data_IF_700670509493
#
_entry.id   IF_700670509493
#
_cell.length_a   1.000
_cell.length_b   1.000
_cell.length_c   1.000
_cell.angle_alpha   90.00
_cell.angle_beta   90.00
_cell.angle_gamma   90.00
#
_symmetry.space_group_name_H-M   'P 1'
#
loop_
_entity.id
_entity.type
_entity.pdbx_description
1 polymer ?
#
# COMPACT_ATOMS: atom_id res chain seq x y z
N UNK A 1 10.53 13.78 3.48
CA UNK A 1 9.90 14.85 4.30
C UNK A 1 10.29 15.26 5.42
N UNK A 2 11.03 14.42 6.26
CA UNK A 2 11.20 15.16 7.85
C UNK A 2 12.14 16.12 7.76
N UNK A 3 13.17 16.11 7.26
CA UNK A 3 14.24 17.32 6.76
C UNK A 3 13.79 18.36 6.78
N UNK A 4 12.53 18.32 5.35
CA UNK A 4 12.06 19.53 5.49
C UNK A 4 11.09 20.01 6.09
N UNK A 5 10.49 19.37 7.36
CA UNK A 5 9.37 19.29 8.29
C UNK A 5 10.39 20.35 9.24
N UNK A 6 11.43 19.51 9.77
CA UNK A 6 12.76 19.85 10.81
C UNK A 6 12.78 21.28 10.41
N UNK A 7 13.22 21.60 9.42
CA UNK A 7 14.06 22.57 8.69
C UNK A 7 12.91 23.90 9.17
N UNK A 8 11.77 23.90 8.16
CA UNK A 8 10.30 24.97 8.70
C UNK A 8 10.17 25.03 9.96
N UNK A 9 10.13 23.88 10.99
CA UNK A 9 9.60 24.07 12.23
C UNK A 9 10.79 24.76 13.24
N UNK A 10 11.90 24.49 12.77
CA UNK A 10 12.99 25.81 13.16
C UNK A 10 13.06 26.63 13.20
N UNK A 11 13.20 27.22 11.78
CA UNK A 11 13.22 28.36 11.22
C UNK A 11 11.98 29.37 11.61
N UNK A 12 10.58 28.54 11.78
CA UNK A 12 9.26 28.81 12.13
C UNK A 12 9.51 29.36 13.93
N UNK A 13 10.01 28.25 14.61
CA UNK A 13 10.25 28.54 16.39
C UNK A 13 10.68 29.51 16.52
N UNK A 14 12.05 30.11 15.55
CA UNK A 14 12.85 31.12 15.80
C UNK A 14 12.67 32.68 15.70
N UNK A 15 11.36 32.89 14.27
CA UNK A 15 10.40 33.39 13.95
C UNK A 15 9.28 33.87 15.04
N UNK A 16 8.79 33.00 15.24
CA UNK A 16 7.92 32.84 16.58
C UNK A 16 8.37 33.58 17.84
N UNK A 17 9.61 33.41 18.27
CA UNK A 17 10.73 33.94 19.48
C UNK A 17 10.79 35.56 19.11
N UNK A 18 10.94 36.11 18.02
CA UNK A 18 11.49 37.17 17.48
C UNK A 18 10.29 37.94 17.60
N UNK A 19 8.97 37.23 18.00
CA UNK A 19 7.59 38.31 18.05
C UNK A 19 7.07 38.25 17.18
N UNK A 20 6.89 37.42 15.48
CA UNK A 20 6.08 37.26 14.76
C UNK A 20 4.92 37.31 15.07
N UNK A 21 3.71 36.54 14.52
CA UNK A 21 2.69 36.48 14.42
C UNK A 21 2.65 34.74 13.79
N UNK A 22 2.50 33.85 14.42
CA UNK A 22 2.01 32.63 13.99
C UNK A 22 1.49 32.36 12.65
N UNK A 23 0.29 32.90 12.96
CA UNK A 23 -0.82 32.67 12.28
C UNK A 23 -0.57 33.38 10.61
N UNK A 24 0.15 34.50 10.73
CA UNK A 24 0.75 35.08 9.46
C UNK A 24 1.78 34.10 8.78
N UNK A 25 2.63 34.02 9.58
CA UNK A 25 3.79 32.96 9.07
C UNK A 25 3.90 31.67 8.54
N UNK A 26 2.60 31.19 8.95
CA UNK A 26 1.92 29.85 8.27
C UNK A 26 0.99 29.87 7.12
N UNK A 27 0.51 31.34 7.32
CA UNK A 27 -0.23 31.47 5.85
C UNK A 27 0.75 32.13 4.62
N UNK A 28 1.82 32.78 4.85
CA UNK A 28 3.13 33.07 4.15
C UNK A 28 4.09 31.70 3.64
N UNK A 29 4.03 30.81 4.49
CA UNK A 29 4.85 29.41 4.50
C UNK A 29 3.74 28.41 3.60
N UNK A 30 2.10 28.62 3.39
CA UNK A 30 1.28 27.93 2.30
C UNK A 30 1.11 28.45 1.13
N UNK A 31 1.75 29.78 1.66
CA UNK A 31 1.67 30.17 -0.31
C UNK A 31 3.19 30.62 -0.90
N UNK A 32 3.84 30.06 -0.16
CA UNK A 32 5.32 29.68 -0.19
C UNK A 32 5.24 28.02 -1.31
N UNK A 33 4.48 27.34 -0.27
CA UNK A 33 4.76 26.34 -0.82
C UNK A 33 3.57 26.06 -1.86
N UNK A 34 2.78 26.50 -2.18
CA UNK A 34 1.71 26.72 -3.03
C UNK A 34 2.58 26.90 -4.78
N UNK A 35 2.72 28.00 -4.75
CA UNK A 35 4.20 29.16 -5.34
C UNK A 35 5.34 27.61 -6.13
N UNK A 36 5.68 27.09 -4.94
CA UNK A 36 7.10 26.26 -5.35
C UNK A 36 6.21 25.31 -5.83
N UNK A 37 5.43 24.55 -5.38
CA UNK A 37 4.58 23.31 -6.32
C UNK A 37 4.39 23.84 -7.31
N UNK A 38 3.38 24.88 -7.83
CA UNK A 38 3.29 25.14 -9.52
C UNK A 38 4.72 25.47 -10.16
N UNK A 39 5.53 26.24 -9.60
CA UNK A 39 6.47 25.88 -9.94
C UNK A 39 7.59 24.26 -10.53
N UNK A 40 7.60 24.05 -9.44
CA UNK A 40 7.59 22.29 -10.05
C UNK A 40 7.06 21.36 -11.18
N UNK A 41 6.25 21.91 -11.51
CA UNK A 41 5.32 21.04 -11.83
C UNK A 41 5.74 21.85 -13.40
N UNK A 42 5.26 22.83 -13.30
CA UNK A 42 6.17 23.62 -14.74
C UNK A 42 7.76 23.12 -14.68
N UNK A 43 8.69 22.71 -14.33
CA UNK A 43 9.61 22.23 -14.13
C UNK A 43 9.85 20.49 -14.47
N UNK A 44 8.78 19.96 -14.30
CA UNK A 44 8.95 18.58 -14.33
C UNK A 44 8.48 18.04 -15.72
N UNK A 45 9.29 17.26 -16.33
CA UNK A 45 9.34 16.58 -17.66
C UNK A 45 8.46 14.91 -17.40
N UNK A 46 7.54 15.14 -18.26
CA UNK A 46 6.66 13.72 -18.65
C UNK A 46 7.87 13.16 -19.17
N UNK A 47 7.49 11.55 -18.84
CA UNK A 47 8.13 11.00 -19.87
C UNK A 47 6.78 9.73 -20.33
N UNK A 48 7.23 9.70 -21.92
CA UNK A 48 6.58 8.85 -22.41
C UNK A 48 6.70 7.89 -23.20
N UNK A 49 8.29 7.84 -23.22
CA UNK A 49 8.75 6.39 -24.37
C UNK A 49 9.17 5.36 -23.62
N UNK A 50 9.37 4.55 -23.74
CA UNK A 50 9.95 2.82 -22.90
C UNK A 50 11.13 3.61 -23.02
N UNK A 51 12.02 4.05 -23.24
CA UNK A 51 13.54 4.45 -23.82
C UNK A 51 13.35 4.96 -22.21
N UNK A 52 13.15 6.62 -22.03
CA UNK A 52 13.13 7.28 -20.58
C UNK A 52 12.15 6.40 -19.39
N UNK A 53 11.42 5.59 -19.67
CA UNK A 53 10.75 4.64 -18.17
C UNK A 53 12.07 3.91 -18.13
N UNK A 54 12.97 3.25 -19.52
CA UNK A 54 14.13 2.20 -18.82
C UNK A 54 15.17 3.02 -18.23
N UNK A 55 15.61 4.32 -18.13
CA UNK A 55 16.54 5.15 -18.38
C UNK A 55 16.44 5.73 -16.72
N UNK A 56 15.08 6.02 -16.59
CA UNK A 56 14.73 6.14 -15.04
C UNK A 56 14.71 5.52 -14.07
N UNK A 57 14.50 3.78 -14.24
CA UNK A 57 14.30 2.76 -13.47
C UNK A 57 15.80 2.17 -13.39
N UNK A 58 16.68 2.49 -14.38
CA UNK A 58 17.99 1.68 -14.12
C UNK A 58 18.39 3.33 -13.57
N UNK A 59 18.54 4.51 -13.53
CA UNK A 59 19.20 5.11 -12.58
C UNK A 59 18.79 5.20 -11.18
N UNK A 60 17.47 4.57 -10.87
CA UNK A 60 17.16 4.47 -9.49
C UNK A 60 17.35 2.92 -8.89
N UNK A 61 17.53 1.95 -9.89
CA UNK A 61 18.12 1.06 -9.26
C UNK A 61 19.40 0.89 -9.32
N UNK A 62 20.40 1.65 -10.39
CA UNK A 62 21.82 1.21 -10.51
C UNK A 62 22.22 0.53 -11.39
N UNK A 63 20.69 -0.24 -12.02
CA UNK A 63 21.47 -1.42 -12.83
C UNK A 63 20.51 -1.03 -14.04
N UNK A 64 20.84 -1.42 -15.87
CA UNK A 64 20.03 -0.98 -16.89
C UNK A 64 19.30 -2.06 -17.02
N UNK A 65 19.47 -3.65 -16.56
CA UNK A 65 19.11 -4.42 -16.87
C UNK A 65 17.85 -4.59 -15.84
N UNK A 66 17.35 -3.94 -15.11
CA UNK A 66 16.42 -3.52 -14.11
C UNK A 66 15.67 -2.91 -14.69
N UNK A 67 16.43 -1.84 -15.36
CA UNK A 67 15.13 -0.29 -15.87
C UNK A 67 14.98 -1.35 -17.31
N UNK A 68 15.36 -1.90 -17.92
CA UNK A 68 14.65 -2.78 -19.09
C UNK A 68 14.07 -3.67 -18.43
N UNK A 69 13.79 -4.42 -17.52
CA UNK A 69 12.66 -5.45 -16.85
C UNK A 69 11.39 -4.07 -16.49
N UNK A 70 11.76 -3.69 -16.30
CA UNK A 70 10.68 -2.24 -15.72
C UNK A 70 9.80 -1.57 -16.94
N UNK A 71 10.92 -1.32 -17.41
CA UNK A 71 10.03 -0.64 -19.04
C UNK A 71 8.96 -1.93 -19.80
N UNK A 72 9.13 -2.80 -19.78
CA UNK A 72 8.80 -3.77 -20.38
C UNK A 72 8.03 -4.38 -19.49
N UNK A 73 7.42 -4.52 -18.32
CA UNK A 73 6.36 -4.50 -17.41
C UNK A 73 5.50 -3.48 -17.81
N UNK A 74 6.01 -2.13 -17.47
CA UNK A 74 5.28 -1.20 -18.12
C UNK A 74 4.45 -1.16 -19.23
N UNK A 75 4.69 -1.73 -20.48
CA UNK A 75 4.27 -1.81 -21.75
C UNK A 75 3.24 -3.11 -21.77
N UNK A 76 3.17 -3.84 -21.15
CA UNK A 76 2.74 -4.78 -20.69
C UNK A 76 0.84 -4.39 -20.14
N UNK A 77 1.66 -4.31 -18.47
CA UNK A 77 0.39 -3.43 -17.75
C UNK A 77 -0.40 -2.21 -17.87
N UNK A 78 0.27 -1.54 -18.96
CA UNK A 78 0.15 0.09 -18.83
C UNK A 78 0.62 1.02 -18.28
N UNK A 79 0.38 1.99 -18.31
CA UNK A 79 0.45 3.16 -17.30
C UNK A 79 -0.24 3.12 -15.96
N UNK A 80 -1.43 2.41 -15.78
CA UNK A 80 -1.60 2.30 -14.56
C UNK A 80 -2.40 1.04 -13.96
N UNK A 81 -1.31 0.06 -14.78
CA UNK A 81 -0.74 -1.76 -14.48
C UNK A 81 -0.35 -1.39 -13.01
N UNK A 82 -0.97 -2.47 -12.38
CA UNK A 82 0.03 -3.10 -10.76
C UNK A 82 1.01 -3.76 -11.18
N UNK A 83 2.23 -3.24 -10.73
CA UNK A 83 3.53 -4.06 -11.02
C UNK A 83 3.78 -4.63 -9.30
N UNK A 84 4.13 -6.00 -9.08
CA UNK A 84 4.27 -6.67 -7.96
C UNK A 84 5.62 -7.09 -7.93
N UNK A 85 6.65 -6.95 -7.08
CA UNK A 85 7.72 -7.98 -6.52
C UNK A 85 8.22 -8.91 -5.79
N UNK A 86 8.41 -10.34 -6.09
CA UNK A 86 8.30 -11.62 -5.51
C UNK A 86 9.62 -12.05 -5.36
N UNK A 87 10.12 -12.74 -4.28
CA UNK A 87 11.57 -13.62 -4.28
C UNK A 87 11.53 -14.79 -5.20
N UNK A 88 12.04 -14.56 -6.26
CA UNK A 88 12.79 -15.94 -7.13
C UNK A 88 13.03 -17.16 -6.02
N UNK A 89 13.08 -18.26 -6.71
CA UNK A 89 13.74 -19.40 -5.88
C UNK A 89 15.07 -19.90 -7.16
N UNK A 90 14.93 -19.21 -7.83
CA UNK A 90 16.02 -18.81 -9.11
C UNK A 90 17.06 -18.02 -9.09
N UNK A 91 18.30 -17.53 -9.67
CA UNK A 91 19.23 -16.77 -9.67
C UNK A 91 18.68 -15.45 -10.68
N UNK A 92 17.46 -15.90 -11.71
CA UNK A 92 17.24 -15.04 -13.05
C UNK A 92 16.34 -14.14 -12.30
N UNK A 93 16.04 -13.14 -12.62
CA UNK A 93 14.91 -11.96 -12.43
C UNK A 93 14.08 -11.93 -14.05
N UNK A 94 12.57 -12.63 -13.43
CA UNK A 94 12.15 -13.15 -14.77
C UNK A 94 10.62 -12.39 -14.32
N UNK A 95 9.98 -11.65 -16.02
CA UNK A 95 8.92 -11.18 -15.85
C UNK A 95 7.92 -12.04 -16.27
N UNK A 96 6.74 -12.13 -15.17
CA UNK A 96 5.79 -12.83 -15.54
C UNK A 96 4.33 -11.95 -15.07
N UNK A 97 3.25 -12.42 -16.13
CA UNK A 97 2.32 -11.55 -16.16
C UNK A 97 0.92 -12.45 -15.91
N UNK A 98 0.55 -12.00 -15.09
CA UNK A 98 -0.77 -12.99 -14.19
C UNK A 98 -2.05 -11.80 -14.41
N UNK A 99 -2.99 -12.50 -14.61
CA UNK A 99 -4.58 -11.62 -14.43
C UNK A 99 -4.89 -11.58 -12.89
N UNK A 100 -5.01 -10.14 -12.85
CA UNK A 100 -5.16 -10.00 -11.58
C UNK A 100 -5.70 -8.85 -11.43
N UNK A 101 -6.84 -8.41 -10.11
CA UNK A 101 -6.99 -6.87 -9.76
C UNK A 101 -6.41 -6.50 -8.72
N UNK A 102 -6.51 -4.83 -8.47
CA UNK A 102 -6.05 -4.28 -7.16
C UNK A 102 -7.34 -3.28 -7.18
N UNK A 103 -7.77 -3.47 -6.02
CA UNK A 103 -8.62 -1.94 -5.27
C UNK A 103 -7.90 -1.75 -4.28
N UNK A 104 -8.82 0.24 -4.03
CA UNK A 104 -8.19 0.58 -3.03
C UNK A 104 -8.85 0.37 -1.58
N UNK A 105 -9.08 -0.79 -0.97
CA UNK A 105 -9.25 -1.55 0.74
C UNK A 105 -8.46 -2.11 0.98
N UNK A 106 -7.95 -1.42 1.89
CA UNK A 106 -6.50 -2.29 3.47
C UNK A 106 -7.42 -3.14 4.26
N UNK A 107 -6.82 -4.23 4.89
CA UNK A 107 -7.25 -4.66 5.78
C UNK A 107 -7.94 -4.25 7.09
N UNK A 108 -9.01 -4.46 7.36
CA UNK A 108 -10.17 -3.67 8.68
C UNK A 108 -9.05 -3.86 9.71
N UNK A 109 -8.34 -4.44 10.26
CA UNK A 109 -7.30 -4.35 11.18
C UNK A 109 -5.82 -4.78 11.25
N UNK A 110 -4.70 -3.97 11.98
CA UNK A 110 -3.68 -3.83 11.52
C UNK A 110 -2.86 -5.52 12.44
N UNK A 111 -3.95 -5.93 13.23
CA UNK A 111 -3.57 -7.83 13.50
C UNK A 111 -3.61 -8.48 12.43
N UNK A 112 -4.14 -7.84 11.37
CA UNK A 112 -4.14 -8.99 10.21
C UNK A 112 -3.48 -9.23 9.44
N UNK A 113 -2.04 -8.37 9.57
CA UNK A 113 -1.24 -8.90 9.05
C UNK A 113 -0.25 -9.80 9.07
N UNK A 114 0.60 -10.17 8.49
CA UNK A 114 1.25 -11.73 8.10
C UNK A 114 2.43 -11.55 7.99
N UNK A 115 3.05 -10.04 7.44
CA UNK A 115 4.60 -9.94 7.46
C UNK A 115 4.70 -8.62 8.31
N UNK A 116 5.12 -8.96 9.42
CA UNK A 116 5.04 -7.72 10.35
C UNK A 116 6.17 -6.33 10.29
N UNK A 117 7.49 -6.94 9.28
CA UNK A 117 8.37 -6.17 8.69
C UNK A 117 7.49 -5.31 7.72
N UNK A 118 7.02 -5.61 6.85
CA UNK A 118 6.25 -5.07 5.27
C UNK A 118 5.22 -4.73 6.27
N UNK A 119 4.63 -4.75 6.97
CA UNK A 119 3.03 -4.48 7.10
C UNK A 119 1.99 -5.38 6.29
N UNK A 120 2.29 -6.30 5.75
CA UNK A 120 1.53 -6.56 4.77
C UNK A 120 1.04 -8.30 4.72
N UNK A 121 -0.06 -8.65 3.92
CA UNK A 121 -1.24 -9.75 4.82
C UNK A 121 -0.94 -9.82 3.35
N UNK A 122 -0.26 -11.11 3.05
CA UNK A 122 -0.11 -12.18 1.82
C UNK A 122 -0.25 -13.92 2.43
N UNK A 123 -1.22 -14.25 1.70
CA UNK A 123 -2.16 -15.07 1.56
C UNK A 123 -2.05 -15.99 0.58
N UNK A 124 -1.37 -16.97 0.41
CA UNK A 124 -1.04 -17.91 -0.43
C UNK A 124 -2.48 -19.35 -0.45
N UNK A 125 -2.81 -19.20 -1.69
CA UNK A 125 -4.32 -20.07 -2.18
C UNK A 125 -5.51 -19.84 -1.10
N UNK A 126 -5.77 -18.33 -0.54
CA UNK A 126 -6.91 -18.59 -0.19
C UNK A 126 -8.17 -18.61 -0.55
N UNK A 127 -9.18 -19.59 0.17
CA UNK A 127 -10.88 -19.08 -0.13
C UNK A 127 -10.88 -17.23 -0.25
N UNK A 128 -11.71 -16.98 -1.30
CA UNK A 128 -12.17 -15.62 -1.43
C UNK A 128 -13.93 -15.83 -1.13
N UNK A 129 -13.91 -15.29 0.09
CA UNK A 129 -15.73 -15.02 0.25
C UNK A 129 -16.17 -13.66 0.27
N UNK A 130 -17.46 -12.81 -0.89
CA UNK A 130 -17.25 -11.86 -1.31
C UNK A 130 -18.91 -11.54 -1.33
N UNK A 131 -19.10 -10.41 -0.41
CA UNK A 131 -20.43 -10.21 0.34
C UNK A 131 -20.86 -8.37 0.32
N UNK A 132 -21.65 -8.18 -0.52
CA UNK A 132 -22.10 -6.79 -0.15
C UNK A 132 -22.69 -6.14 0.79
N UNK A 133 -22.37 -7.18 1.91
CA UNK A 133 -23.15 -6.42 3.76
C UNK A 133 -22.29 -6.38 4.26
N UNK A 134 -22.57 -5.78 5.80
CA UNK A 134 -22.25 -5.66 6.88
C UNK A 134 -21.83 -6.67 8.06
N UNK A 135 -20.70 -7.64 8.22
CA UNK A 135 -20.79 -8.72 8.71
C UNK A 135 -20.24 -7.86 10.21
N UNK A 136 -21.42 -7.87 11.01
CA UNK A 136 -21.56 -7.67 12.44
C UNK A 136 -21.35 -8.87 13.46
N UNK A 137 -22.39 -9.84 13.27
CA UNK A 137 -22.47 -11.22 14.09
C UNK A 137 -21.19 -12.43 13.09
N UNK A 138 -20.62 -13.22 14.28
CA UNK A 138 -19.83 -14.19 14.10
C UNK A 138 -20.48 -15.74 13.16
N UNK A 139 -21.98 -15.41 14.25
CA UNK A 139 -22.38 -16.67 13.79
C UNK A 139 -23.15 -16.38 12.10
N UNK A 140 -22.89 -15.86 11.54
CA UNK A 140 -23.05 -15.70 9.90
C UNK A 140 -22.22 -16.05 9.31
N UNK A 141 -20.84 -16.44 9.55
CA UNK A 141 -19.38 -16.92 8.99
C UNK A 141 -19.10 -18.36 9.46
N UNK A 142 -19.65 -18.53 10.66
CA UNK A 142 -19.48 -19.79 11.52
C UNK A 142 -19.69 -21.29 11.00
N UNK A 143 -20.54 -21.36 9.61
CA UNK A 143 -20.43 -22.80 8.93
C UNK A 143 -19.39 -22.47 7.97
N UNK A 144 -18.82 -21.90 7.64
CA UNK A 144 -17.68 -21.32 6.61
C UNK A 144 -16.46 -21.12 7.26
N UNK A 145 -16.31 -20.77 8.00
CA UNK A 145 -14.88 -20.77 9.42
C UNK A 145 -14.74 -21.63 9.48
N UNK A 146 -15.77 -22.84 9.87
CA UNK A 146 -15.27 -24.17 10.72
C UNK A 146 -14.61 -25.13 9.31
N UNK A 147 -15.22 -24.73 8.15
CA UNK A 147 -15.00 -25.83 6.62
C UNK A 147 -13.39 -25.15 6.52
N UNK A 148 -13.22 -23.93 6.49
CA UNK A 148 -12.05 -23.88 6.19
C UNK A 148 -10.94 -23.95 7.33
N UNK A 149 -11.05 -24.06 8.59
CA UNK A 149 -9.91 -24.17 9.54
C UNK A 149 -10.10 -25.84 9.45
N UNK A 150 -10.93 -26.64 9.28
CA UNK A 150 -10.86 -28.22 8.81
C UNK A 150 -10.00 -28.42 7.94
N UNK A 151 -10.07 -27.48 6.99
CA UNK A 151 -9.04 -27.81 5.72
C UNK A 151 -7.72 -27.31 5.82
N UNK A 152 -7.38 -26.76 6.98
CA UNK A 152 -6.22 -25.63 7.32
C UNK A 152 -6.32 -24.48 5.97
N UNK A 153 -7.11 -24.60 5.37
CA UNK A 153 -6.74 -23.52 4.57
C UNK A 153 -7.02 -21.78 5.03
N UNK A 154 -6.22 -20.89 4.23
CA UNK A 154 -6.75 -19.51 4.20
C UNK A 154 -8.17 -18.63 4.10
N UNK A 155 -8.58 -17.59 4.52
CA UNK A 155 -9.98 -17.00 4.01
C UNK A 155 -9.25 -15.44 3.93
N UNK A 156 -9.68 -14.98 2.76
CA UNK A 156 -10.10 -13.25 2.27
C UNK A 156 -11.01 -13.33 2.64
N UNK A 157 -11.87 -12.37 3.10
CA UNK A 157 -12.82 -11.71 3.30
C UNK A 157 -12.91 -10.04 2.71
N UNK A 158 -13.83 -10.08 0.98
CA UNK A 158 -14.50 -9.30 0.90
C UNK A 158 -15.58 -8.34 1.36
N UNK A 159 -15.91 -7.65 2.09
CA UNK A 159 -17.04 -7.26 2.72
C UNK A 159 -17.87 -5.42 2.09
N UNK A 160 -18.59 -4.78 2.82
CA UNK A 160 -18.82 -3.46 2.94
C UNK A 160 -17.95 -3.16 4.19
N UNK A 161 -18.00 -4.52 5.20
CA UNK A 161 -17.56 -3.61 6.33
C UNK A 161 -17.84 -5.22 7.26
N UNK A 162 -16.79 -5.21 8.10
CA UNK A 162 -16.42 -6.25 9.11
C UNK A 162 -16.70 -5.73 10.59
N UNK A 163 -17.61 -5.68 11.27
CA UNK A 163 -17.39 -4.75 13.01
C UNK A 163 -17.63 -5.88 14.18
N UNK A 164 -17.45 -4.93 15.31
CA UNK A 164 -17.89 -5.33 16.48
C UNK A 164 -17.64 -6.68 16.75
N UNK A 165 -18.48 -7.63 16.85
CA UNK A 165 -18.48 -8.86 17.83
C UNK A 165 -17.29 -9.99 16.54
N UNK A 166 -17.88 -9.75 14.83
CA UNK A 166 -17.54 -10.30 14.06
C UNK A 166 -15.56 -10.21 13.90
N UNK A 167 -15.67 -8.82 14.11
CA UNK A 167 -14.21 -8.59 13.99
C UNK A 167 -13.17 -9.15 15.34
N UNK A 168 -13.54 -8.47 16.07
CA UNK A 168 -12.99 -8.98 17.25
C UNK A 168 -12.68 -10.33 17.65
N UNK A 169 -13.67 -11.48 17.36
CA UNK A 169 -13.51 -12.46 16.72
C UNK A 169 -12.50 -13.02 15.84
N UNK A 170 -12.72 -12.90 15.00
CA UNK A 170 -11.71 -13.12 13.35
C UNK A 170 -10.23 -12.55 14.25
N UNK A 171 -10.04 -11.38 14.73
CA UNK A 171 -8.44 -11.40 15.21
C UNK A 171 -8.25 -12.05 16.30
N UNK A 172 -9.13 -12.48 16.79
CA UNK A 172 -8.72 -13.31 18.28
C UNK A 172 -8.18 -14.81 18.03
N UNK A 173 -8.74 -15.34 16.92
CA UNK A 173 -8.71 -16.52 16.16
C UNK A 173 -7.56 -16.42 15.31
N UNK A 174 -7.12 -15.06 14.51
CA UNK A 174 -5.73 -15.10 13.74
C UNK A 174 -4.55 -15.36 14.85
N UNK A 175 -4.30 -14.21 15.83
CA UNK A 175 -3.56 -14.17 17.09
C UNK A 175 -3.23 -15.36 17.55
N UNK A 176 -4.25 -16.31 17.46
CA UNK A 176 -4.01 -18.09 18.55
C UNK A 176 -3.86 -18.86 17.19
N UNK A 177 -3.48 -18.36 16.06
CA UNK A 177 -3.16 -19.27 15.11
C UNK A 177 -4.03 -20.48 14.65
N UNK A 178 -5.38 -20.27 14.79
CA UNK A 178 -6.64 -21.04 14.39
C UNK A 178 -6.25 -21.08 13.39
N UNK A 179 -6.31 -19.38 12.69
CA UNK A 179 -7.41 -19.57 11.20
C UNK A 179 -6.49 -18.76 10.51
N UNK A 180 -5.90 -18.77 9.29
CA UNK A 180 -5.30 -17.45 8.72
C UNK A 180 -6.21 -16.85 7.93
N UNK A 181 -6.85 -15.57 8.54
CA UNK A 181 -8.16 -14.64 7.81
C UNK A 181 -7.83 -13.04 7.77
N UNK A 182 -7.62 -12.55 6.80
CA UNK A 182 -7.60 -11.11 6.50
C UNK A 182 -9.16 -10.78 5.66
N UNK A 183 -9.71 -9.92 6.60
CA UNK A 183 -10.69 -9.11 5.84
C UNK A 183 -10.65 -7.76 5.44
N UNK A 184 -11.21 -7.20 4.44
CA UNK A 184 -11.20 -5.77 3.91
C UNK A 184 -12.19 -5.25 3.19
#
# INVERSE_FOLDING_TARGET
ATVLVQAIIREGLKNVTAGSNPIILRKGIQKAVECSVEELKKQSRIIETQEEIAQVGAVSSGDEEIGKLIAKAMEVVGKEGVITVEESKTMNTELETVEGMQFDRGFVSAYMVTDVDKMEAVLNDPYILITDKKISNIQELLPILNKIVEQGKKLLIIAEDVEGEALSTLVLNKLRGVCEIVAV
#
